data_IF_159593559289
#
_entry.id   IF_159593559289
#
_cell.length_a   1.000
_cell.length_b   1.000
_cell.length_c   1.000
_cell.angle_alpha   90.00
_cell.angle_beta   90.00
_cell.angle_gamma   90.00
#
_symmetry.space_group_name_H-M   'P 1'
#
loop_
_entity.id
_entity.type
_entity.pdbx_description
1 polymer ?
#
# COMPACT_ATOMS: atom_id res chain seq x y z
N UNK A 1 -18.03 -5.22 -5.22
CA UNK A 1 -17.08 -5.21 -5.79
C UNK A 1 -16.26 -3.51 -6.40
N UNK A 2 -15.04 -3.16 -5.87
CA UNK A 2 -14.23 -1.99 -6.28
C UNK A 2 -14.27 -1.67 -7.58
N UNK A 3 -14.65 -0.50 -8.17
CA UNK A 3 -13.89 0.19 -9.37
C UNK A 3 -12.43 -0.15 -9.60
N UNK A 4 -11.98 -0.35 -10.77
CA UNK A 4 -10.38 -0.75 -10.96
C UNK A 4 -9.43 0.86 -10.27
N UNK A 5 -10.66 1.71 -10.30
CA UNK A 5 -10.40 3.58 -10.62
C UNK A 5 -10.25 3.87 -8.71
N UNK A 6 -10.91 2.97 -8.30
CA UNK A 6 -11.31 3.84 -6.82
C UNK A 6 -10.30 3.81 -6.21
N UNK A 7 -9.81 4.63 -4.98
CA UNK A 7 -8.81 5.58 -4.34
C UNK A 7 -8.01 4.43 -3.87
N UNK A 8 -8.87 3.24 -3.06
CA UNK A 8 -8.53 2.09 -2.64
C UNK A 8 -7.86 1.19 -3.05
N UNK A 9 -7.82 0.91 -4.23
CA UNK A 9 -7.64 0.13 -5.64
C UNK A 9 -6.07 0.85 -5.72
N UNK A 10 -5.81 1.98 -6.56
CA UNK A 10 -4.86 2.38 -6.71
C UNK A 10 -4.21 2.71 -5.98
N UNK A 11 -4.08 2.74 -4.44
CA UNK A 11 -3.40 3.14 -3.32
C UNK A 11 -2.54 1.80 -3.12
N UNK A 12 -3.34 0.74 -3.08
CA UNK A 12 -3.29 -0.87 -2.42
C UNK A 12 -2.25 -1.21 -3.94
N UNK A 13 -2.35 -0.57 -5.00
CA UNK A 13 -1.66 -0.71 -6.15
C UNK A 13 0.13 -0.16 -5.89
N UNK A 14 -0.41 1.39 -5.43
CA UNK A 14 1.15 2.21 -5.22
C UNK A 14 1.65 1.97 -3.68
N UNK A 15 0.84 0.91 -2.78
CA UNK A 15 1.87 0.45 -1.80
C UNK A 15 2.74 -0.44 -1.61
N UNK A 16 2.38 -1.32 -3.35
CA UNK A 16 3.59 -2.55 -3.56
C UNK A 16 4.66 -1.88 -3.92
N UNK A 17 5.54 -0.63 -4.04
CA UNK A 17 6.59 -0.56 -4.73
C UNK A 17 6.73 0.38 -3.48
N UNK A 18 5.89 1.30 -2.63
CA UNK A 18 6.61 1.65 -1.42
C UNK A 18 7.09 1.19 -0.52
N UNK A 19 6.26 -0.35 -0.43
CA UNK A 19 6.92 -1.32 0.87
C UNK A 19 8.20 -2.01 0.00
N UNK A 20 8.53 -1.92 -1.17
CA UNK A 20 9.52 -2.68 -1.41
C UNK A 20 11.22 -1.87 -1.12
N UNK A 21 10.17 -0.57 -1.55
CA UNK A 21 11.21 0.58 -1.23
C UNK A 21 11.67 1.27 -0.04
N UNK A 22 10.85 1.02 0.95
CA UNK A 22 11.12 1.30 2.10
C UNK A 22 11.22 0.13 3.37
N UNK A 23 12.29 -0.03 4.15
CA UNK A 23 12.61 -1.11 5.12
C UNK A 23 11.14 -0.94 6.36
N UNK A 24 10.72 -0.03 6.53
CA UNK A 24 9.72 -0.12 7.54
C UNK A 24 8.09 0.52 7.12
N UNK A 25 7.59 0.46 7.64
CA UNK A 25 5.99 0.78 7.33
C UNK A 25 5.72 2.08 7.13
N UNK A 26 5.93 3.42 7.99
CA UNK A 26 5.79 4.68 8.51
C UNK A 26 6.33 5.75 6.76
N UNK A 27 7.38 5.17 6.63
CA UNK A 27 7.68 5.72 4.84
C UNK A 27 6.90 5.51 3.87
N UNK A 28 6.56 4.07 3.83
CA UNK A 28 5.82 3.75 2.43
C UNK A 28 4.42 4.29 2.73
N UNK A 29 3.48 4.66 4.51
CA UNK A 29 2.56 5.44 4.40
C UNK A 29 2.52 6.85 3.53
N UNK A 30 3.79 7.42 4.42
CA UNK A 30 3.93 8.53 4.01
C UNK A 30 4.09 8.71 2.25
N UNK A 31 4.68 7.67 1.55
CA UNK A 31 4.65 7.96 0.06
C UNK A 31 3.30 7.94 -0.56
N UNK A 32 2.55 7.05 0.13
CA UNK A 32 1.37 7.23 -0.62
C UNK A 32 0.21 8.02 0.32
N UNK A 33 0.70 8.56 1.18
CA UNK A 33 -0.51 9.56 1.77
C UNK A 33 -0.60 10.59 1.21
N UNK A 34 0.81 10.73 0.07
CA UNK A 34 0.82 12.45 -0.30
C UNK A 34 0.25 12.25 -1.54
N UNK A 35 -0.18 10.81 -2.50
CA UNK A 35 -0.65 10.71 -3.59
C UNK A 35 -2.49 10.59 -3.38
N UNK A 36 -2.76 9.92 -2.11
CA UNK A 36 -3.87 9.75 -2.12
C UNK A 36 -4.88 10.59 -0.51
N UNK A 37 -4.66 11.72 -0.38
CA UNK A 37 -4.89 12.71 0.68
C UNK A 37 -6.39 12.05 1.20
N UNK A 38 -7.13 11.57 0.72
CA UNK A 38 -8.68 11.00 1.30
C UNK A 38 -8.41 9.79 1.97
N UNK A 39 -7.64 9.20 2.12
CA UNK A 39 -7.24 8.32 3.16
C UNK A 39 -6.60 8.29 4.33
N UNK A 40 -7.08 7.69 5.39
CA UNK A 40 -6.48 8.12 6.49
C UNK A 40 -5.30 7.13 6.60
N UNK A 41 -4.44 7.45 7.39
CA UNK A 41 -3.26 6.90 8.00
C UNK A 41 -3.56 4.94 8.92
N UNK A 42 -4.47 4.51 9.50
CA UNK A 42 -5.27 3.29 9.20
C UNK A 42 -5.81 2.43 8.38
N UNK A 43 -6.56 3.42 6.91
CA UNK A 43 -6.34 2.71 6.23
C UNK A 43 -5.43 2.33 5.33
N UNK A 44 -3.91 3.32 5.21
CA UNK A 44 -3.00 2.97 4.04
C UNK A 44 -2.17 1.95 5.11
N UNK A 45 -2.36 1.76 6.79
CA UNK A 45 -1.27 0.43 7.32
C UNK A 45 -2.10 -0.86 7.15
N UNK A 46 -3.36 -0.37 6.96
CA UNK A 46 -4.20 -2.17 6.66
C UNK A 46 -3.64 -2.33 4.85
N UNK A 47 -3.29 -1.24 4.04
CA UNK A 47 -2.80 -1.92 2.77
C UNK A 47 -1.59 -2.47 2.87
N UNK A 48 -0.71 -1.62 3.56
CA UNK A 48 0.78 -2.45 4.14
C UNK A 48 0.46 -4.06 4.52
N UNK A 49 -0.29 -3.93 5.55
CA UNK A 49 -0.05 -5.14 6.11
C UNK A 49 -0.34 -6.21 4.85
N UNK A 50 -1.53 -5.73 4.00
CA UNK A 50 -1.53 -6.85 3.39
C UNK A 50 -0.86 -7.27 2.23
N UNK A 51 -0.23 -6.16 2.02
CA UNK A 51 1.34 -6.09 0.77
C UNK A 51 2.23 -7.10 1.77
N UNK A 52 2.57 -6.81 2.69
CA UNK A 52 3.67 -7.21 3.76
C UNK A 52 3.77 -8.96 4.18
N UNK A 53 1.92 -9.04 4.02
CA UNK A 53 1.61 -10.75 4.05
C UNK A 53 1.55 -11.42 2.53
N UNK A 54 1.40 -10.95 1.67
CA UNK A 54 1.52 -11.30 0.16
C UNK A 54 3.20 -11.29 -0.14
N UNK A 55 4.00 -10.54 0.16
CA UNK A 55 5.53 -10.95 0.41
C UNK A 55 5.86 -11.78 0.43
N UNK A 56 5.38 -12.26 2.08
CA UNK A 56 6.15 -13.61 2.78
C UNK A 56 5.48 -14.69 2.20
N UNK A 57 4.49 -14.44 1.45
CA UNK A 57 3.70 -15.93 0.93
C UNK A 57 4.68 -15.83 -0.78
N UNK A 58 5.51 -15.13 -1.18
CA UNK A 58 6.00 -14.90 -2.41
C UNK A 58 5.67 -14.94 -3.48
N UNK A 59 4.00 -13.94 -3.36
CA UNK A 59 3.33 -13.69 -4.14
C UNK A 59 3.56 -12.31 -4.74
N UNK A 60 4.60 -11.06 -4.57
CA UNK A 60 5.09 -9.70 -4.38
C UNK A 60 6.68 -10.13 -4.50
N UNK A 61 7.19 -9.21 -5.10
CA UNK A 61 8.73 -9.22 -5.00
C UNK A 61 10.01 -10.08 -5.78
N UNK A 62 9.23 -10.20 -7.26
CA UNK A 62 9.60 -11.35 -7.99
C UNK A 62 9.94 -10.17 -9.49
#
# INVERSE_FOLDING_TARGET
MLHPKHDWVLAANAMVPAHMGNETMMPALDDVAEQFPALTQEQLALLWIGVNAKEREGLIGA
#
